data_IF_788361541286
#
_entry.id   IF_788361541286
#
_cell.length_a   1.000
_cell.length_b   1.000
_cell.length_c   1.000
_cell.angle_alpha   90.00
_cell.angle_beta   90.00
_cell.angle_gamma   90.00
#
_symmetry.space_group_name_H-M   'P 1'
#
loop_
_entity.id
_entity.type
_entity.pdbx_description
1 polymer ?
#
# COMPACT_ATOMS: atom_id res chain seq x y z
N UNK A 1 -0.23 -16.51 13.69
CA UNK A 1 0.89 -15.81 13.41
C UNK A 1 0.08 -14.58 12.98
N UNK A 2 0.99 -13.55 13.23
CA UNK A 2 0.72 -12.26 13.02
C UNK A 2 0.85 -11.51 11.53
N UNK A 3 0.02 -11.33 10.31
CA UNK A 3 0.30 -10.90 9.48
C UNK A 3 0.77 -9.42 9.58
N UNK A 4 1.67 -9.04 8.61
CA UNK A 4 1.98 -7.37 8.81
C UNK A 4 0.81 -6.73 8.30
N UNK A 5 0.56 -5.36 8.99
CA UNK A 5 -0.35 -4.89 8.61
C UNK A 5 -0.42 -3.27 8.56
N UNK A 6 -0.37 -3.18 6.93
CA UNK A 6 0.07 -2.39 5.66
C UNK A 6 -0.49 -1.09 6.49
N UNK A 7 0.46 0.13 6.39
CA UNK A 7 0.49 1.41 6.79
C UNK A 7 0.34 2.18 5.56
N UNK A 8 -0.70 2.61 5.56
CA UNK A 8 -0.88 3.97 4.73
C UNK A 8 -0.59 5.13 5.33
N UNK A 9 0.56 6.28 4.42
CA UNK A 9 0.26 7.54 4.73
C UNK A 9 0.86 8.37 3.30
N UNK A 10 0.55 9.33 3.58
CA UNK A 10 0.81 10.46 2.35
C UNK A 10 2.19 11.39 2.51
N UNK A 11 2.75 11.74 1.77
CA UNK A 11 4.22 12.30 1.95
C UNK A 11 4.14 12.82 0.80
N UNK A 12 3.31 14.26 0.10
CA UNK A 12 3.89 15.49 -0.84
C UNK A 12 3.22 15.15 -2.37
N UNK A 13 1.69 14.46 -1.56
CA UNK A 13 1.27 14.11 -3.53
C UNK A 13 1.41 12.47 -3.79
N UNK A 14 2.26 11.77 -2.70
CA UNK A 14 2.41 10.32 -3.28
C UNK A 14 1.97 9.41 -1.62
N UNK A 15 1.21 8.61 -1.97
CA UNK A 15 0.73 7.31 -0.73
C UNK A 15 1.84 6.89 -0.54
N UNK A 16 2.69 6.18 0.71
CA UNK A 16 3.52 5.62 0.70
C UNK A 16 2.48 4.33 1.14
N UNK A 17 3.09 2.91 1.08
CA UNK A 17 2.40 1.91 1.67
C UNK A 17 3.53 0.97 2.60
N UNK A 18 3.89 1.15 3.91
CA UNK A 18 4.90 0.80 4.52
C UNK A 18 4.22 -0.94 5.34
N UNK A 19 5.32 -1.93 4.62
CA UNK A 19 5.22 -3.17 5.46
C UNK A 19 4.43 -3.92 4.36
N UNK A 20 4.19 -3.31 3.34
CA UNK A 20 3.97 -4.17 1.99
C UNK A 20 4.75 -5.41 1.80
N UNK A 21 4.60 -6.36 1.54
CA UNK A 21 5.70 -6.84 1.39
C UNK A 21 5.61 -7.01 -0.64
N UNK A 22 6.67 -7.61 -1.17
CA UNK A 22 6.46 -7.92 -2.87
C UNK A 22 5.72 -9.07 -3.38
N UNK A 23 5.41 -9.94 -2.32
CA UNK A 23 4.94 -11.01 -2.15
C UNK A 23 3.32 -10.94 -2.12
N UNK A 24 2.75 -9.45 -1.28
CA UNK A 24 1.56 -9.44 -1.14
C UNK A 24 1.55 -8.04 -2.75
N UNK A 25 2.15 -7.07 -2.98
CA UNK A 25 2.18 -6.57 -4.02
C UNK A 25 1.31 -7.48 -5.39
N UNK A 26 1.94 -8.63 -5.68
CA UNK A 26 2.10 -9.41 -6.55
C UNK A 26 1.08 -10.26 -6.77
N UNK A 27 0.47 -10.33 -5.42
CA UNK A 27 -1.03 -11.26 -5.17
C UNK A 27 -2.14 -10.17 -5.29
N UNK A 28 -2.12 -8.90 -4.75
CA UNK A 28 -2.94 -8.05 -4.61
C UNK A 28 -2.94 -6.89 -5.81
N UNK A 29 -1.78 -6.95 -6.78
CA UNK A 29 -1.89 -5.82 -7.83
C UNK A 29 -2.36 -4.53 -7.18
N UNK A 30 -1.89 -3.99 -6.85
CA UNK A 30 -2.49 -3.01 -6.23
C UNK A 30 -2.18 -2.22 -7.54
N UNK A 31 -3.39 -0.60 -7.71
CA UNK A 31 -3.53 0.22 -8.31
C UNK A 31 -2.38 1.68 -8.25
N UNK A 32 -1.54 1.11 -9.01
CA UNK A 32 -0.71 2.48 -9.67
C UNK A 32 0.92 2.02 -8.06
N UNK A 33 0.49 1.26 -7.69
CA UNK A 33 1.46 1.12 -6.33
C UNK A 33 3.26 0.47 -7.09
N UNK A 34 4.03 1.11 -7.10
CA UNK A 34 5.82 0.65 -7.76
C UNK A 34 6.39 0.56 -6.70
N UNK A 35 7.57 -0.08 -6.27
CA UNK A 35 8.44 -0.35 -5.61
C UNK A 35 9.17 0.86 -5.41
N UNK A 36 9.58 1.32 -4.51
CA UNK A 36 11.07 2.71 -4.68
C UNK A 36 12.18 1.70 -3.85
N UNK A 37 13.07 1.92 -4.43
CA UNK A 37 14.43 1.40 -3.88
C UNK A 37 15.14 1.98 -3.06
N UNK A 38 14.88 3.34 -3.28
CA UNK A 38 15.47 4.38 -2.40
C UNK A 38 15.20 4.54 -1.01
N UNK A 39 13.66 4.29 -0.93
CA UNK A 39 13.29 4.25 0.37
C UNK A 39 12.79 2.62 0.89
N UNK A 40 12.44 2.16 0.06
CA UNK A 40 12.50 0.48 0.27
C UNK A 40 11.37 0.64 1.00
N UNK A 41 10.17 1.37 0.07
CA UNK A 41 8.86 1.52 0.50
C UNK A 41 8.21 1.28 -1.06
N UNK A 42 6.45 0.18 -1.07
CA UNK A 42 6.09 0.77 -2.03
C UNK A 42 5.41 2.21 -1.99
N UNK A 43 5.44 2.87 -3.22
CA UNK A 43 4.76 4.13 -3.65
C UNK A 43 3.62 4.23 -4.79
N UNK A 44 2.44 4.91 -4.09
CA UNK A 44 1.41 5.33 -5.68
C UNK A 44 1.16 6.55 -6.02
N UNK A 45 0.69 7.16 -6.92
CA UNK A 45 0.11 8.57 -6.85
C UNK A 45 -0.91 8.10 -5.67
N UNK A 46 -1.17 9.93 -4.88
CA UNK A 46 -2.36 9.85 -3.85
C UNK A 46 -3.76 9.62 -4.58
N UNK A 47 -3.63 9.92 -6.20
CA UNK A 47 -5.32 9.80 -6.79
C UNK A 47 -5.99 8.18 -6.57
N UNK A 48 -4.52 7.22 -6.45
CA UNK A 48 -5.22 6.01 -6.11
C UNK A 48 -5.48 5.39 -5.39
N UNK A 49 -5.34 6.69 -3.84
CA UNK A 49 -5.89 5.97 -2.51
C UNK A 49 -7.33 4.86 -2.34
N UNK A 50 -8.61 5.74 -3.00
CA UNK A 50 -9.74 5.23 -3.07
C UNK A 50 -9.59 3.65 -3.41
N UNK A 51 -8.87 3.45 -4.66
CA UNK A 51 -8.83 2.63 -5.57
C UNK A 51 -7.73 1.20 -4.36
N UNK A 52 -7.06 1.57 -3.97
CA UNK A 52 -5.58 0.82 -2.92
C UNK A 52 -6.42 0.36 -1.51
N UNK A 53 -7.77 1.18 -1.07
CA UNK A 53 -8.09 0.87 -0.19
C UNK A 53 -9.53 0.03 -0.35
N UNK A 54 -9.71 0.23 -1.47
CA UNK A 54 -10.87 -0.63 -2.10
C UNK A 54 -10.22 -2.29 -1.88
N UNK A 55 -9.45 -2.29 -3.01
CA UNK A 55 -8.52 -3.75 -2.91
C UNK A 55 -7.86 -4.01 -1.96
N UNK A 56 -7.92 -3.29 -1.04
CA UNK A 56 -7.32 -4.12 0.50
C UNK A 56 -8.29 -4.47 1.34
N UNK A 57 -9.75 -4.07 1.38
CA UNK A 57 -10.95 -4.08 1.94
C UNK A 57 -11.24 -5.89 1.73
N UNK A 58 -11.13 -5.45 -0.16
CA UNK A 58 -11.95 -6.73 -0.77
C UNK A 58 -11.08 -7.96 -0.64
N UNK A 59 -9.79 -7.55 -0.35
CA UNK A 59 -9.04 -9.04 -0.08
C UNK A 59 -8.54 -9.49 1.39
N UNK A 60 -9.32 -8.47 2.18
CA UNK A 60 -9.79 -8.23 3.47
C UNK A 60 -7.93 -8.68 4.42
N UNK A 61 -7.24 -7.59 3.66
CA UNK A 61 -6.12 -7.39 4.13
C UNK A 61 -6.08 -6.17 5.29
N UNK A 62 -5.55 -6.64 6.58
CA UNK A 62 -5.80 -5.90 7.45
C UNK A 62 -4.85 -4.43 7.21
N UNK A 63 -5.28 -3.33 7.07
CA UNK A 63 -4.09 -1.64 6.82
C UNK A 63 -4.19 -0.72 8.01
N UNK A 64 -3.65 0.15 8.39
CA UNK A 64 -3.87 1.05 9.30
C UNK A 64 -3.84 2.38 8.38
N UNK A 65 -5.04 3.18 8.23
CA UNK A 65 -4.90 4.53 7.30
C UNK A 65 -3.82 6.12 8.10
N UNK A 66 -3.02 6.36 8.00
CA UNK A 66 -2.59 7.52 8.67
C UNK A 66 -2.47 8.52 7.60
N UNK A 67 -3.76 8.28 6.04
CA UNK A 67 -3.18 9.21 5.44
C UNK A 67 -4.24 10.14 5.62
#
# INVERSE_FOLDING_TARGET
>A
MLGNMTELQFDKGTLILHRLTQEEQQTLQLAGVQWDQRTQTHRAPAWYYREIILQLRQNEVAHEDHA
#
